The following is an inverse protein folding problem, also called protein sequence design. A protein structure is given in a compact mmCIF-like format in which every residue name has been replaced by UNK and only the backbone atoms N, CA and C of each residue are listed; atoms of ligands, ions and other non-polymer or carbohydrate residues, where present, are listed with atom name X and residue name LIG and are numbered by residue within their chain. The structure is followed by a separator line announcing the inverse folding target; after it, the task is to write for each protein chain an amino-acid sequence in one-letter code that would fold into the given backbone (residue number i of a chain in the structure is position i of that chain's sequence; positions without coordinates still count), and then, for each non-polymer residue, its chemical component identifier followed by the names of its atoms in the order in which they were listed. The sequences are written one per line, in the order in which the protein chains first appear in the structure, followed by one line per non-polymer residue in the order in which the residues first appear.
data_IF_025014859956
#
_entry.id   IF_025014859956
#
_cell.length_a   1.000
_cell.length_b   1.000
_cell.length_c   1.000
_cell.angle_alpha   90.00
_cell.angle_beta   90.00
_cell.angle_gamma   90.00
#
_symmetry.space_group_name_H-M   'P 1'
#
loop_
_entity.id
_entity.type
_entity.pdbx_description
1 polymer ?
#
# COMPACT_ATOMS: atom_id res chain seq x y z
N UNK A 1 -8.33 11.93 0.86
CA UNK A 1 -9.00 11.03 1.24
C UNK A 1 -7.94 9.75 1.72
N UNK A 2 -8.27 8.95 2.87
CA UNK A 2 -7.29 7.94 3.55
C UNK A 2 -7.46 7.08 2.48
N UNK A 3 -6.37 5.75 2.21
CA UNK A 3 -6.33 5.03 0.94
C UNK A 3 -7.11 3.97 1.42
N UNK A 4 -8.16 3.54 0.72
CA UNK A 4 -8.69 1.88 1.50
C UNK A 4 -8.23 0.80 0.40
N UNK A 5 -8.88 -0.51 1.06
CA UNK A 5 -7.66 -1.50 0.30
C UNK A 5 -8.01 -1.21 -1.13
N UNK A 6 -9.44 -1.45 -1.04
CA UNK A 6 -9.99 -1.17 -2.85
C UNK A 6 -9.49 -0.71 -3.28
N UNK A 7 -9.07 1.01 -3.05
CA UNK A 7 -8.61 1.80 -3.94
C UNK A 7 -7.43 1.36 -4.30
N UNK A 8 -6.64 0.44 -4.02
CA UNK A 8 -5.32 0.04 -4.49
C UNK A 8 -5.65 -0.69 -6.03
N UNK A 9 -6.62 -0.90 -6.37
CA UNK A 9 -7.18 -1.57 -7.18
C UNK A 9 -7.05 -0.54 -8.55
N UNK A 10 -7.14 0.72 -8.56
CA UNK A 10 -7.18 2.19 -9.19
C UNK A 10 -5.51 2.24 -9.84
N UNK A 11 -4.82 1.36 -8.82
CA UNK A 11 -3.14 1.92 -9.07
C UNK A 11 -2.60 0.92 -10.11
N UNK A 12 -2.21 1.37 -11.26
CA UNK A 12 -1.56 0.34 -12.64
C UNK A 12 -0.47 -0.10 -11.76
N UNK A 13 0.16 -1.43 -12.05
CA UNK A 13 1.58 -2.30 -11.42
C UNK A 13 2.46 -1.18 -11.79
N UNK A 14 3.45 -0.61 -10.55
CA UNK A 14 4.91 -0.13 -10.98
C UNK A 14 4.64 1.65 -10.74
N UNK A 15 3.00 1.76 -10.69
CA UNK A 15 2.95 3.08 -9.95
C UNK A 15 3.91 3.12 -8.93
N UNK A 16 4.49 4.47 -9.15
CA UNK A 16 5.02 5.26 -7.40
C UNK A 16 4.13 6.45 -7.11
N UNK A 17 4.18 6.01 -5.46
CA UNK A 17 3.62 6.59 -4.44
C UNK A 17 4.60 7.36 -3.34
N UNK A 18 4.06 8.98 -3.24
CA UNK A 18 5.27 9.27 -2.31
C UNK A 18 4.95 8.77 -0.80
N UNK A 19 5.98 8.47 -0.41
CA UNK A 19 6.09 8.05 1.29
C UNK A 19 5.85 9.43 2.27
N UNK A 20 6.15 8.64 3.84
CA UNK A 20 5.88 9.71 4.62
C UNK A 20 7.45 10.04 4.77
N UNK A 21 8.51 9.57 4.46
CA UNK A 21 9.67 9.49 4.11
C UNK A 21 10.29 10.48 3.23
N UNK A 22 10.94 11.78 3.69
CA UNK A 22 11.42 12.46 2.36
C UNK A 22 12.05 11.63 1.74
N UNK A 23 12.40 12.15 0.15
CA UNK A 23 13.20 11.56 -0.97
C UNK A 23 12.79 9.81 -1.17
N UNK A 24 12.36 9.33 -0.68
CA UNK A 24 11.68 7.94 -1.16
C UNK A 24 10.71 7.57 -1.39
N UNK A 25 9.90 7.22 -2.47
CA UNK A 25 9.13 6.54 -3.02
C UNK A 25 8.41 4.87 -2.59
N UNK A 26 6.98 4.71 -2.67
CA UNK A 26 6.81 3.58 -2.38
C UNK A 26 6.17 2.93 -3.81
N UNK A 27 6.76 1.89 -4.62
CA UNK A 27 6.12 1.02 -5.62
C UNK A 27 5.12 0.29 -5.37
N UNK A 28 3.55 0.58 -5.95
CA UNK A 28 2.56 -0.37 -5.79
C UNK A 28 2.42 -1.41 -6.66
N UNK A 29 2.57 -2.98 -6.56
CA UNK A 29 2.13 -3.78 -7.23
C UNK A 29 1.15 -4.44 -7.26
N UNK A 30 -0.23 -3.97 -8.39
CA UNK A 30 -0.99 -4.11 -8.24
C UNK A 30 -1.32 -5.55 -9.20
N UNK A 31 -1.73 -6.85 -8.75
CA UNK A 31 -1.99 -8.27 -9.53
C UNK A 31 -3.22 -8.64 -9.61
N UNK A 32 -3.94 -7.35 -9.26
CA UNK A 32 -5.38 -7.65 -9.24
C UNK A 32 -5.67 -8.56 -7.99
N UNK A 33 -7.66 -8.74 -7.99
CA UNK A 33 -7.88 -9.96 -7.54
C UNK A 33 -7.59 -9.46 -5.88
N UNK A 34 -7.39 -9.02 -5.09
CA UNK A 34 -7.39 -8.06 -3.97
C UNK A 34 -5.55 -8.68 -3.32
N UNK A 35 -4.81 -8.91 -4.53
CA UNK A 35 -3.38 -9.22 -4.51
C UNK A 35 -2.66 -8.06 -4.76
N UNK A 36 -2.23 -7.08 -3.52
CA UNK A 36 -1.27 -5.91 -3.61
C UNK A 36 0.13 -6.13 -2.95
N UNK A 37 1.03 -5.29 -3.48
CA UNK A 37 2.48 -5.05 -2.82
C UNK A 37 2.60 -3.38 -2.79
N UNK A 38 3.50 -3.22 -1.78
CA UNK A 38 4.47 -2.15 -1.41
C UNK A 38 5.87 -2.35 -1.39
N UNK A 39 6.54 -2.01 -2.11
CA UNK A 39 7.69 -2.17 -2.29
C UNK A 39 8.22 -3.56 -1.61
N UNK A 40 7.47 -4.92 -2.80
CA UNK A 40 7.51 -6.54 -2.46
C UNK A 40 6.97 -6.94 -1.16
N UNK A 41 6.63 -6.46 0.06
CA UNK A 41 5.96 -6.35 0.98
C UNK A 41 4.21 -6.91 0.93
N UNK A 42 4.17 -7.79 0.81
CA UNK A 42 2.24 -8.10 0.63
C UNK A 42 1.12 -7.83 1.27
N UNK A 43 0.35 -6.69 0.74
CA UNK A 43 -0.70 -6.16 1.76
C UNK A 43 -1.64 -7.62 2.63
N UNK A 44 -1.37 -8.08 3.52
CA UNK A 44 -1.92 -9.17 3.89
C UNK A 44 -3.61 -9.20 4.63
N UNK A 45 -3.85 -7.73 5.26
CA UNK A 45 -5.02 -7.70 6.40
C UNK A 45 -5.07 -5.92 5.74
N UNK A 46 -6.39 -6.33 4.89
CA UNK A 46 -6.99 -4.54 4.54
C UNK A 46 -7.65 -3.97 5.69
N UNK A 47 -8.06 -2.64 6.08
CA UNK A 47 -8.59 -1.53 6.44
C UNK A 47 -8.43 -1.74 7.99
N UNK A 48 -7.35 -2.14 8.72
CA UNK A 48 -7.12 -2.61 10.05
C UNK A 48 -8.04 -1.62 10.78
N UNK A 49 -7.59 -0.31 10.64
CA UNK A 49 -7.82 1.11 11.70
C UNK A 49 -9.52 1.70 10.88
N UNK A 50 -10.20 1.32 11.97
CA UNK A 50 -11.46 1.28 11.43
C UNK A 50 -12.14 2.67 12.06
N UNK A 51 -11.68 3.08 12.62
CA UNK A 51 -11.94 5.08 13.33
C UNK A 51 -10.79 5.70 13.44
N UNK A 52 -10.06 5.99 12.49
CA UNK A 52 -9.19 6.85 12.21
C UNK A 52 -9.22 7.59 11.12
N UNK A 53 -8.43 8.64 10.68
CA UNK A 53 -8.19 9.82 9.66
C UNK A 53 -7.35 9.31 9.29
N UNK A 54 -6.57 8.48 9.51
CA UNK A 54 -5.59 7.18 8.41
C UNK A 54 -6.11 5.78 8.34
N UNK A 55 -5.58 5.30 7.19
CA UNK A 55 -6.00 3.90 7.38
C UNK A 55 -4.77 2.89 7.08
N UNK A 56 -5.22 1.93 7.56
CA UNK A 56 -3.96 0.89 8.08
C UNK A 56 -4.30 -0.47 7.25
N UNK A 57 -3.53 -1.21 6.66
CA UNK A 57 -3.08 -2.23 6.06
C UNK A 57 -1.88 -3.22 6.78
N UNK A 58 -2.26 -4.53 7.17
CA UNK A 58 -1.20 -5.16 7.46
C UNK A 58 -0.24 -5.72 6.33
N UNK A 59 0.55 -5.79 6.12
CA UNK A 59 1.79 -6.24 5.77
C UNK A 59 2.62 -7.25 5.89
N UNK A 60 3.13 -8.40 5.20
CA UNK A 60 3.70 -9.15 5.84
C UNK A 60 5.62 -9.03 5.69
N UNK A 61 6.08 -8.37 5.37
CA UNK A 61 7.19 -8.25 5.11
C UNK A 61 7.39 -6.65 5.85
N UNK A 62 8.80 -6.29 6.28
CA UNK A 62 9.50 -4.82 6.08
C UNK A 62 9.08 -4.36 5.35
N UNK A 63 9.21 -2.65 4.99
CA UNK A 63 8.96 -2.23 3.75
C UNK A 63 10.43 -1.65 3.66
N UNK A 64 11.58 -1.90 2.72
CA UNK A 64 12.66 -1.70 2.49
C UNK A 64 12.32 -0.57 1.04
N UNK A 65 13.30 0.56 1.08
CA UNK A 65 13.18 1.30 -0.34
C UNK A 65 15.05 1.42 -0.85
N UNK A 66 14.89 1.34 -1.71
CA UNK A 66 15.73 1.15 -2.95
C UNK A 66 16.20 2.39 -2.46
#
# INVERSE_FOLDING_TARGET
MPLYFTDLSHFPTGTLVPSGISSRMIKIHNRGRGDFFVNNAQIVTANVCLSSVIKCHGVDAIIEYD
#
